data_IF_910860614867
#
_entry.id   IF_910860614867
#
_cell.length_a   1.000
_cell.length_b   1.000
_cell.length_c   1.000
_cell.angle_alpha   90.00
_cell.angle_beta   90.00
_cell.angle_gamma   90.00
#
_symmetry.space_group_name_H-M   'P 1'
#
loop_
_entity.id
_entity.type
_entity.pdbx_description
1 polymer ?
#
# COMPACT_ATOMS: atom_id res chain seq x y z
N UNK A 1 -65.23 18.92 55.21
CA UNK A 1 -65.02 18.58 53.47
C UNK A 1 -63.12 17.98 53.37
N UNK A 2 -63.38 16.81 52.78
CA UNK A 2 -62.35 16.53 51.83
C UNK A 2 -61.35 16.91 51.06
N UNK A 3 -60.02 16.75 51.31
CA UNK A 3 -58.98 17.27 50.80
C UNK A 3 -58.96 16.10 49.83
N UNK A 4 -58.99 16.65 48.87
CA UNK A 4 -58.29 15.27 47.43
C UNK A 4 -56.81 15.69 47.52
N UNK A 5 -56.69 14.67 47.88
CA UNK A 5 -54.32 14.09 47.54
C UNK A 5 -54.70 13.86 46.10
N UNK A 6 -53.71 14.58 45.38
CA UNK A 6 -53.59 14.63 44.13
C UNK A 6 -52.44 13.63 44.17
N UNK A 7 -52.50 12.25 43.77
CA UNK A 7 -51.01 11.52 43.45
C UNK A 7 -50.51 11.96 42.69
N UNK A 8 -49.26 12.83 42.03
CA UNK A 8 -48.77 12.78 41.02
C UNK A 8 -47.89 11.51 40.72
N UNK A 9 -48.47 10.95 40.26
CA UNK A 9 -47.60 9.64 39.00
C UNK A 9 -46.29 10.26 38.65
N UNK A 10 -45.03 9.80 39.19
CA UNK A 10 -43.57 10.01 38.60
C UNK A 10 -43.56 9.19 37.88
N UNK A 11 -43.57 9.23 36.35
CA UNK A 11 -43.86 8.25 35.00
C UNK A 11 -41.62 8.11 35.13
N UNK A 12 -40.93 7.19 35.30
CA UNK A 12 -39.30 7.11 35.09
C UNK A 12 -39.46 7.15 33.32
N UNK A 13 -38.73 8.37 33.47
CA UNK A 13 -38.49 8.12 31.58
C UNK A 13 -37.44 7.32 31.32
N UNK A 14 -37.20 7.10 30.54
CA UNK A 14 -36.90 4.97 30.23
C UNK A 14 -35.88 5.94 29.10
N UNK A 15 -34.81 6.29 29.33
CA UNK A 15 -33.55 6.62 28.74
C UNK A 15 -33.09 5.51 27.62
N UNK A 16 -33.98 5.27 26.62
CA UNK A 16 -33.24 4.39 25.89
C UNK A 16 -32.07 4.84 25.30
N UNK A 17 -30.44 4.41 26.02
CA UNK A 17 -29.17 4.84 25.08
C UNK A 17 -29.39 3.34 23.83
N UNK A 18 -29.20 4.29 22.93
CA UNK A 18 -29.46 3.29 21.43
C UNK A 18 -27.76 3.54 21.76
N UNK A 19 -27.53 2.57 22.15
CA UNK A 19 -26.03 2.34 21.53
C UNK A 19 -25.54 1.93 20.43
N UNK A 20 -25.29 3.13 19.61
CA UNK A 20 -25.13 2.69 17.48
C UNK A 20 -23.75 2.05 18.05
N UNK A 21 -23.62 0.78 16.94
CA UNK A 21 -22.77 0.04 16.86
C UNK A 21 -21.76 0.95 17.05
N UNK A 22 -20.80 1.87 16.84
CA UNK A 22 -19.62 2.25 16.37
C UNK A 22 -19.06 1.55 15.17
N UNK A 23 -18.91 2.58 13.89
CA UNK A 23 -18.16 2.30 12.60
C UNK A 23 -16.99 2.25 12.66
N UNK A 24 -16.10 0.75 13.57
CA UNK A 24 -14.82 1.06 13.85
C UNK A 24 -14.58 0.19 11.86
N UNK A 25 -14.18 1.47 11.35
CA UNK A 25 -13.58 1.06 9.97
C UNK A 25 -12.34 0.40 10.14
N UNK A 26 -12.06 -0.99 9.80
CA UNK A 26 -11.22 -1.63 9.74
C UNK A 26 -9.96 -1.35 9.65
N UNK A 27 -9.06 -0.74 10.76
CA UNK A 27 -7.79 -0.50 10.47
C UNK A 27 -7.21 -1.83 9.55
N UNK A 28 -7.23 -3.12 9.86
CA UNK A 28 -6.70 -3.95 9.27
C UNK A 28 -7.24 -3.86 7.66
N UNK A 29 -7.80 -3.06 6.94
CA UNK A 29 -8.14 -2.68 5.82
C UNK A 29 -6.50 -2.33 4.85
N UNK A 30 -5.99 -1.48 5.24
CA UNK A 30 -4.84 -0.92 4.93
C UNK A 30 -3.58 -1.93 4.59
N UNK A 31 -3.70 -3.29 5.13
CA UNK A 31 -2.46 -4.26 5.31
C UNK A 31 -3.28 -5.45 4.04
N UNK A 32 -4.23 -5.24 3.34
CA UNK A 32 -4.83 -5.87 2.82
C UNK A 32 -4.03 -6.00 1.36
N UNK A 33 -3.90 -7.49 0.86
CA UNK A 33 -3.51 -7.65 -0.24
C UNK A 33 -3.94 -7.14 -1.82
N UNK A 34 -5.48 -6.73 -1.88
CA UNK A 34 -6.15 -5.79 -2.62
C UNK A 34 -6.04 -4.27 -2.67
N UNK A 35 -5.13 -3.91 -1.56
CA UNK A 35 -5.36 -2.46 -1.32
C UNK A 35 -4.07 -1.36 -1.54
N UNK A 36 -2.88 -2.52 -1.80
CA UNK A 36 -1.93 -2.53 -2.46
C UNK A 36 -0.84 -3.19 -3.55
N UNK A 37 -0.09 -2.30 -4.38
CA UNK A 37 0.28 -2.27 -5.53
C UNK A 37 2.36 -2.17 -5.20
N UNK A 38 2.76 -3.48 -4.96
CA UNK A 38 4.38 -3.56 -4.79
C UNK A 38 5.06 -3.30 -5.80
N UNK A 39 6.25 -2.25 -5.61
CA UNK A 39 6.90 -1.62 -7.07
C UNK A 39 8.31 -2.00 -5.90
N UNK A 40 8.98 -2.95 -6.61
CA UNK A 40 10.35 -3.23 -6.46
C UNK A 40 11.49 -3.74 -7.37
N UNK A 41 12.58 -4.06 -6.70
CA UNK A 41 13.75 -3.67 -7.99
C UNK A 41 14.98 -3.77 -7.13
N UNK A 42 16.23 -3.43 -8.01
CA UNK A 42 17.15 -3.60 -7.28
C UNK A 42 17.81 -1.99 -8.55
N UNK A 43 18.65 -1.06 -7.70
CA UNK A 43 19.70 0.08 -8.24
C UNK A 43 21.22 -0.65 -8.15
N UNK A 44 21.03 -0.20 -9.74
CA UNK A 44 22.93 -0.90 -9.92
C UNK A 44 23.62 0.82 -10.46
N UNK A 45 24.48 0.74 -10.46
CA UNK A 45 25.35 1.71 -10.65
C UNK A 45 25.80 1.56 -12.39
N UNK A 46 26.65 2.14 -13.24
CA UNK A 46 27.11 1.90 -14.78
C UNK A 46 27.36 0.97 -14.91
N UNK A 47 28.53 0.12 -13.66
CA UNK A 47 29.36 -0.57 -13.58
C UNK A 47 28.89 -2.12 -12.93
N UNK A 48 27.62 -1.89 -12.65
CA UNK A 48 26.39 -3.11 -12.49
C UNK A 48 26.98 -3.65 -10.89
N UNK A 49 27.36 -2.76 -10.44
CA UNK A 49 27.89 -2.57 -8.68
C UNK A 49 26.10 -2.12 -7.64
N UNK A 50 25.82 -2.37 -6.92
CA UNK A 50 24.57 -2.04 -6.05
C UNK A 50 25.00 -0.90 -5.28
N UNK A 51 23.79 -0.17 -5.35
CA UNK A 51 24.08 1.12 -4.78
C UNK A 51 22.93 1.16 -3.47
N UNK A 52 23.37 1.28 -2.36
CA UNK A 52 23.09 1.78 -1.06
C UNK A 52 22.26 2.95 -1.03
N UNK A 53 21.05 3.01 0.30
CA UNK A 53 20.38 4.07 0.29
C UNK A 53 20.39 5.33 -0.68
N UNK A 54 19.67 4.51 -2.16
CA UNK A 54 19.90 5.81 -3.04
C UNK A 54 17.86 5.30 -2.60
N UNK A 55 17.49 6.45 -3.00
CA UNK A 55 15.84 6.84 -3.07
C UNK A 55 15.46 6.61 -3.98
N UNK A 56 14.71 5.63 -4.03
CA UNK A 56 13.18 5.43 -4.84
C UNK A 56 11.59 5.79 -4.90
N UNK A 57 11.35 6.69 -6.12
CA UNK A 57 10.09 7.41 -6.05
C UNK A 57 9.50 6.75 -6.99
N UNK A 58 8.49 6.18 -5.94
CA UNK A 58 6.83 6.16 -7.20
C UNK A 58 5.71 7.13 -6.76
N UNK A 59 5.64 7.81 -8.33
CA UNK A 59 4.52 8.99 -8.23
C UNK A 59 3.35 8.46 -9.14
N UNK A 60 1.93 8.52 -8.21
CA UNK A 60 0.87 8.21 -9.04
C UNK A 60 0.64 9.78 -9.65
N UNK A 61 1.05 9.06 -11.15
CA UNK A 61 0.53 10.40 -12.23
C UNK A 61 -0.84 11.36 -11.74
N UNK A 62 -2.13 10.33 -11.73
CA UNK A 62 -3.55 10.27 -11.70
C UNK A 62 -3.04 12.20 -10.61
N UNK A 63 -2.67 12.02 -9.62
CA UNK A 63 -2.69 12.82 -8.07
C UNK A 63 -1.29 13.44 -7.89
N UNK A 64 -0.25 12.65 -8.59
CA UNK A 64 1.62 13.61 -7.99
C UNK A 64 1.31 12.84 -6.81
N UNK A 65 0.48 11.86 -6.13
CA UNK A 65 1.28 11.91 -4.35
C UNK A 65 2.45 11.27 -5.27
N UNK A 66 3.21 10.54 -4.13
CA UNK A 66 4.58 9.96 -3.87
C UNK A 66 4.63 9.06 -2.77
N UNK A 67 4.84 8.04 -3.14
CA UNK A 67 5.50 6.72 -2.18
C UNK A 67 7.09 6.63 -2.35
N UNK A 68 7.88 6.38 -1.24
CA UNK A 68 9.40 6.72 -1.08
C UNK A 68 9.55 5.40 -0.82
N UNK A 69 11.06 5.50 -1.43
CA UNK A 69 11.76 3.67 -0.46
C UNK A 69 13.00 4.31 -0.53
N UNK A 70 14.12 3.52 0.39
CA UNK A 70 15.43 3.38 -0.28
C UNK A 70 15.63 1.95 -0.36
N UNK A 71 17.12 2.19 -1.10
CA UNK A 71 17.96 0.40 -1.06
C UNK A 71 18.54 0.34 0.12
N UNK A 72 18.59 -1.01 0.13
CA UNK A 72 19.51 -1.85 0.95
C UNK A 72 20.86 -2.23 0.72
N UNK A 73 21.95 -2.62 1.26
CA UNK A 73 23.58 -2.91 0.70
C UNK A 73 23.19 -3.42 -0.27
N UNK A 74 22.48 -4.54 -0.48
CA UNK A 74 22.39 -5.01 -2.32
C UNK A 74 21.74 -3.82 -3.15
N UNK A 75 21.30 -2.95 -3.37
CA UNK A 75 20.99 -2.59 -3.97
C UNK A 75 18.89 -2.60 -3.98
N UNK A 76 18.63 -3.34 -2.88
CA UNK A 76 17.22 -3.81 -3.43
C UNK A 76 16.17 -2.82 -2.80
N UNK A 77 15.15 -1.86 -3.50
CA UNK A 77 14.30 -1.45 -2.84
C UNK A 77 12.88 -2.02 -3.04
N UNK A 78 12.31 -1.55 -1.97
CA UNK A 78 10.48 -2.42 -1.79
C UNK A 78 9.57 -1.34 -1.69
N UNK A 79 8.93 -0.78 -2.42
CA UNK A 79 7.67 0.51 -2.37
C UNK A 79 6.36 0.04 -2.36
N UNK A 80 5.85 0.19 -1.17
CA UNK A 80 4.23 -0.25 -0.64
C UNK A 80 3.28 0.82 -1.69
N UNK A 81 2.33 0.59 -2.34
CA UNK A 81 1.85 2.18 -2.53
C UNK A 81 0.32 1.27 -2.06
N UNK A 82 -0.90 2.21 -1.60
CA UNK A 82 -2.18 2.05 -1.79
C UNK A 82 -2.85 2.08 -2.48
N UNK A 83 -2.99 1.12 -3.74
CA UNK A 83 -3.72 1.39 -4.75
C UNK A 83 -4.28 -0.29 -4.87
N UNK A 84 -5.83 0.31 -4.95
CA UNK A 84 -6.84 -0.82 -4.71
C UNK A 84 -7.47 -1.39 -6.22
N UNK A 85 -8.54 -2.11 -6.82
CA UNK A 85 -8.92 -2.58 -7.59
C UNK A 85 -9.06 -1.90 -8.64
N UNK A 86 -9.67 -0.64 -8.30
CA UNK A 86 -10.10 0.93 -8.74
C UNK A 86 -8.55 1.67 -9.66
N UNK A 87 -7.42 1.11 -9.87
CA UNK A 87 -6.60 1.76 -10.15
C UNK A 87 -5.55 0.51 -11.35
N UNK A 88 -6.37 -0.54 -11.72
CA UNK A 88 -5.93 -0.96 -12.67
C UNK A 88 -5.80 -0.07 -13.96
N UNK A 89 -4.72 -0.24 -14.37
CA UNK A 89 -4.40 0.52 -15.87
C UNK A 89 -4.15 2.27 -15.60
N UNK A 90 -3.78 2.22 -13.84
CA UNK A 90 -3.18 3.92 -13.94
C UNK A 90 -2.02 3.98 -13.87
N UNK A 91 -1.37 4.91 -14.72
CA UNK A 91 0.39 5.15 -14.73
C UNK A 91 0.94 5.60 -13.52
N UNK A 92 2.11 5.17 -13.05
CA UNK A 92 3.28 5.45 -12.39
C UNK A 92 4.31 5.89 -12.92
N UNK A 93 5.09 6.96 -12.27
CA UNK A 93 6.36 6.98 -13.13
C UNK A 93 7.30 6.58 -11.72
N UNK A 94 8.39 5.96 -11.96
CA UNK A 94 9.35 5.04 -11.54
C UNK A 94 10.48 5.71 -10.87
N UNK A 95 10.82 6.87 -10.22
CA UNK A 95 12.16 7.61 -10.42
C UNK A 95 13.35 7.30 -9.38
N UNK A 96 14.52 7.14 -9.74
CA UNK A 96 15.77 6.98 -8.60
C UNK A 96 16.29 7.87 -9.59
N UNK A 97 16.99 9.22 -8.85
CA UNK A 97 17.93 10.19 -9.13
C UNK A 97 17.03 11.31 -10.74
N UNK A 98 17.58 11.10 -11.90
CA UNK A 98 17.40 11.62 -12.85
C UNK A 98 16.78 10.84 -14.07
N UNK A 99 16.73 9.39 -13.45
CA UNK A 99 16.46 8.30 -14.08
C UNK A 99 15.15 7.43 -14.06
N UNK A 100 14.24 7.56 -14.83
CA UNK A 100 12.76 7.25 -14.26
C UNK A 100 12.24 6.30 -15.70
N UNK A 101 11.27 5.42 -14.84
CA UNK A 101 10.35 4.68 -16.23
C UNK A 101 8.90 4.69 -15.83
N UNK A 102 8.06 5.07 -16.83
CA UNK A 102 6.48 5.20 -16.48
C UNK A 102 6.08 3.60 -16.68
N UNK A 103 5.40 3.36 -15.54
CA UNK A 103 4.46 1.85 -15.86
C UNK A 103 3.09 1.81 -15.71
N UNK A 104 2.32 1.19 -16.27
CA UNK A 104 0.49 0.59 -15.68
C UNK A 104 0.92 -0.08 -14.12
N UNK A 105 -0.28 0.62 -13.67
CA UNK A 105 -0.93 -0.52 -12.64
C UNK A 105 -1.46 -1.69 -13.10
N UNK A 106 -1.06 -3.18 -12.92
CA UNK A 106 -1.46 -4.40 -14.14
C UNK A 106 -1.41 -5.86 -12.96
N UNK A 107 -2.12 -6.03 -12.74
CA UNK A 107 -3.51 -7.36 -12.20
C UNK A 107 -4.65 -7.13 -12.09
N UNK A 108 -4.87 -8.78 -11.86
CA UNK A 108 -6.03 -9.11 -12.10
C UNK A 108 -7.33 -8.71 -10.65
N UNK A 109 -8.08 -7.97 -11.13
CA UNK A 109 -8.69 -7.36 -9.63
C UNK A 109 -10.02 -8.35 -8.96
N UNK A 110 -9.77 -9.41 -10.07
CA UNK A 110 -10.79 -10.52 -8.82
C UNK A 110 -9.98 -11.23 -8.13
N UNK A 111 -8.54 -11.51 -8.87
CA UNK A 111 -7.70 -11.85 -7.16
C UNK A 111 -7.25 -11.06 -6.47
N UNK A 112 -7.67 -11.42 -5.16
CA UNK A 112 -7.49 -11.34 -3.90
C UNK A 112 -6.47 -11.57 -2.73
N UNK A 113 -5.96 -12.67 -3.62
CA UNK A 113 -5.29 -13.70 -2.49
C UNK A 113 -3.41 -13.48 -3.32
N UNK A 114 -3.18 -13.10 -4.31
CA UNK A 114 -1.79 -12.74 -4.78
C UNK A 114 -1.46 -11.83 -4.31
N UNK A 115 -0.01 -11.04 -4.02
CA UNK A 115 0.49 -10.33 -4.38
C UNK A 115 0.38 -9.81 -5.34
N UNK A 116 0.38 -8.14 -5.64
CA UNK A 116 0.01 -7.58 -6.84
C UNK A 116 1.59 -6.23 -6.71
N UNK A 117 1.92 -6.39 -8.16
CA UNK A 117 3.21 -5.44 -8.37
C UNK A 117 3.73 -5.55 -9.25
N UNK A 118 5.46 -5.00 -9.83
CA UNK A 118 6.02 -4.88 -10.40
C UNK A 118 7.57 -5.00 -10.07
N UNK A 119 8.61 -5.33 -10.96
CA UNK A 119 9.82 -4.99 -10.47
C UNK A 119 10.32 -4.23 -11.75
N UNK A 120 10.98 -3.17 -11.00
CA UNK A 120 11.60 -2.58 -12.28
C UNK A 120 13.50 -1.88 -11.47
N UNK A 121 14.33 -2.46 -12.09
CA UNK A 121 15.73 -2.49 -12.23
C UNK A 121 16.18 -0.83 -12.76
N UNK A 122 17.07 -0.16 -11.97
CA UNK A 122 17.69 0.99 -12.56
C UNK A 122 19.29 0.57 -12.68
N UNK A 123 19.95 0.80 -13.71
CA UNK A 123 21.57 0.38 -14.19
C UNK A 123 22.12 1.57 -14.73
N UNK A 124 23.12 2.36 -14.08
CA UNK A 124 23.07 3.45 -14.56
C UNK A 124 22.04 4.71 -15.18
N UNK A 125 22.25 4.76 -16.29
CA UNK A 125 20.97 5.69 -16.90
C UNK A 125 19.81 5.01 -17.39
N UNK A 126 19.99 3.32 -16.97
CA UNK A 126 18.87 2.91 -17.73
C UNK A 126 17.36 2.61 -16.77
N UNK A 127 16.35 2.79 -17.06
CA UNK A 127 15.66 1.78 -16.36
C UNK A 127 14.62 1.30 -16.99
N UNK A 128 14.45 -0.15 -16.04
CA UNK A 128 13.90 -1.63 -17.03
C UNK A 128 12.56 -1.80 -16.09
N UNK A 129 11.68 -2.36 -16.40
CA UNK A 129 10.43 -3.23 -16.04
C UNK A 129 10.54 -4.63 -16.43
N UNK A 130 10.85 -5.30 -15.27
CA UNK A 130 10.32 -6.80 -15.75
C UNK A 130 9.32 -7.33 -14.74
N UNK A 131 8.68 -7.09 -15.02
CA UNK A 131 6.83 -7.73 -14.36
C UNK A 131 6.77 -9.07 -13.80
N UNK A 132 7.11 -9.64 -15.23
CA UNK A 132 6.86 -11.41 -15.10
C UNK A 132 8.13 -11.75 -14.26
N UNK A 133 8.92 -10.78 -13.20
CA UNK A 133 9.86 -11.49 -12.14
C UNK A 133 9.60 -11.15 -10.98
N UNK A 134 8.65 -10.03 -10.69
CA UNK A 134 8.09 -9.43 -9.60
C UNK A 134 7.86 -11.00 -8.61
N UNK A 135 6.75 -11.53 -8.95
CA UNK A 135 6.54 -13.07 -7.80
C UNK A 135 7.89 -13.87 -7.16
N UNK A 136 9.05 -13.91 -8.54
CA UNK A 136 9.96 -14.66 -7.65
C UNK A 136 10.69 -13.88 -6.58
N UNK A 137 10.81 -12.42 -7.51
CA UNK A 137 12.09 -11.90 -6.52
C UNK A 137 11.35 -10.85 -4.75
N UNK A 138 9.96 -10.90 -5.15
CA UNK A 138 9.63 -11.19 -4.11
C UNK A 138 8.98 -11.92 -2.86
N UNK A 139 9.29 -13.70 -3.26
CA UNK A 139 9.46 -14.45 -2.42
C UNK A 139 10.70 -14.75 -1.85
N UNK A 140 11.77 -14.26 -2.65
CA UNK A 140 13.55 -14.55 -2.50
C UNK A 140 13.57 -13.57 -1.62
N UNK A 141 13.21 -12.28 -1.32
CA UNK A 141 13.16 -11.06 -0.31
C UNK A 141 12.21 -11.77 1.08
N UNK A 142 10.87 -12.50 0.98
CA UNK A 142 10.43 -12.84 2.04
C UNK A 142 10.94 -13.93 2.71
N UNK A 143 11.76 -14.95 1.55
CA UNK A 143 12.10 -16.26 2.14
C UNK A 143 13.43 -15.65 3.10
N UNK A 144 14.51 -14.76 2.79
CA UNK A 144 15.62 -14.03 3.41
C UNK A 144 14.88 -13.48 4.88
N UNK A 145 14.00 -13.10 5.23
CA UNK A 145 13.35 -12.15 6.08
C UNK A 145 13.34 -13.55 7.43
N UNK A 146 12.86 -14.81 7.05
CA UNK A 146 12.06 -16.21 7.55
C UNK A 146 13.24 -17.14 7.83
N UNK A 147 14.37 -16.64 7.79
CA UNK A 147 15.51 -17.61 8.10
C UNK A 147 16.51 -16.96 9.35
N UNK A 148 16.23 -16.40 10.62
CA UNK A 148 16.84 -16.05 11.36
C UNK A 148 15.89 -16.54 12.35
#
# INVERSE_FOLDING_TARGET
MPRRRVLAALLPSLVLAVLLPGLVAPAAAEHEIFYRFTVLGYVKDARGKPVAEATVQVVRDKTGFSYLGATDARGLFVVLTRLGDESVGEALTVRQGTTERRIAVAFDPTNHTDERGTRVDFEGARAMEHAAWFRSTLLNVVGVTTRH
#
